data_IF_796474439613
#
_entry.id   IF_796474439613
#
_cell.length_a   1.000
_cell.length_b   1.000
_cell.length_c   1.000
_cell.angle_alpha   90.00
_cell.angle_beta   90.00
_cell.angle_gamma   90.00
#
_symmetry.space_group_name_H-M   'P 1'
#
loop_
_entity.id
_entity.type
_entity.pdbx_description
1 polymer ?
#
# COMPACT_ATOMS: atom_id res chain seq x y z
N UNK A 1 1.03 11.47 -0.51
CA UNK A 1 1.57 10.28 -0.24
C UNK A 1 0.59 9.19 0.25
N UNK A 2 0.31 8.00 -0.32
CA UNK A 2 -0.80 7.33 0.66
C UNK A 2 -0.14 6.45 1.72
N UNK A 3 0.72 6.20 1.47
CA UNK A 3 1.28 5.93 2.75
C UNK A 3 0.97 6.24 4.28
N UNK A 4 0.48 5.61 5.17
CA UNK A 4 0.34 6.54 6.57
C UNK A 4 1.29 5.77 7.49
N UNK A 5 1.52 4.16 7.53
CA UNK A 5 2.24 3.72 8.48
C UNK A 5 2.26 2.33 8.00
N UNK A 6 3.09 1.43 8.21
CA UNK A 6 3.77 0.01 8.28
C UNK A 6 3.87 -0.42 9.29
N UNK A 7 3.56 -1.28 10.21
CA UNK A 7 3.61 -1.80 11.69
C UNK A 7 3.98 -3.64 11.27
N UNK A 8 5.34 -3.88 11.83
CA UNK A 8 4.78 -5.44 12.02
C UNK A 8 5.36 -5.87 13.38
N UNK A 9 4.52 -6.90 13.27
CA UNK A 9 4.03 -7.63 14.30
C UNK A 9 4.72 -9.18 14.37
N UNK A 10 6.00 -9.32 14.77
CA UNK A 10 6.78 -10.85 15.27
C UNK A 10 5.95 -11.58 16.00
N UNK A 11 5.46 -11.44 16.87
CA UNK A 11 4.62 -12.19 17.97
C UNK A 11 3.46 -12.95 17.01
N UNK A 12 2.33 -12.23 16.49
CA UNK A 12 1.56 -12.53 15.83
C UNK A 12 1.73 -12.33 14.50
N UNK A 13 3.01 -12.48 14.02
CA UNK A 13 3.20 -12.52 11.97
C UNK A 13 1.87 -11.65 11.44
N UNK A 14 2.01 -10.39 11.60
CA UNK A 14 1.30 -10.10 10.88
C UNK A 14 2.51 -8.55 10.60
N UNK A 15 1.48 -7.87 9.15
CA UNK A 15 1.59 -6.70 9.00
C UNK A 15 0.84 -5.62 8.70
N UNK A 16 0.65 -4.64 9.52
CA UNK A 16 -0.51 -4.00 9.22
C UNK A 16 -0.03 -2.39 8.61
N UNK A 17 -1.07 -2.26 7.44
CA UNK A 17 -0.26 -0.93 6.77
C UNK A 17 -1.39 -0.50 6.39
N UNK A 18 -1.47 1.16 6.69
CA UNK A 18 -2.12 2.13 6.35
C UNK A 18 -2.08 3.06 5.36
N UNK A 19 -2.94 3.05 4.90
CA UNK A 19 -2.64 4.23 3.55
C UNK A 19 -4.04 4.97 3.56
N UNK A 20 -3.76 6.32 3.00
CA UNK A 20 -4.89 7.01 2.22
C UNK A 20 -5.81 6.48 1.65
N UNK A 21 -7.02 7.04 1.29
CA UNK A 21 -8.22 6.89 0.73
C UNK A 21 -8.10 7.56 -0.03
N UNK A 22 -8.04 7.77 -1.63
CA UNK A 22 -8.40 8.59 -2.23
C UNK A 22 -9.40 8.59 -3.13
N UNK A 23 -9.55 9.54 -3.85
CA UNK A 23 -10.77 9.57 -5.08
C UNK A 23 -11.04 8.57 -5.87
N UNK A 24 -11.36 8.00 -6.08
CA UNK A 24 -11.15 6.80 -7.18
C UNK A 24 -10.77 7.52 -8.35
N UNK A 25 -9.80 7.15 -9.01
CA UNK A 25 -9.12 8.10 -10.31
C UNK A 25 -9.13 6.60 -11.47
N UNK A 26 -9.10 6.61 -12.72
CA UNK A 26 -9.17 5.57 -13.54
C UNK A 26 -7.43 5.18 -13.60
N UNK A 27 -7.41 3.44 -13.65
CA UNK A 27 -6.25 3.04 -14.12
C UNK A 27 -5.48 4.02 -15.39
N UNK A 28 -4.74 2.74 -15.76
CA UNK A 28 -4.25 3.03 -17.42
C UNK A 28 -4.91 2.55 -18.29
N UNK A 29 -5.19 1.06 -17.59
CA UNK A 29 -6.35 0.43 -18.52
C UNK A 29 -7.86 0.72 -18.86
N UNK A 30 -8.14 1.80 -17.62
CA UNK A 30 -9.69 1.77 -17.69
C UNK A 30 -10.45 1.66 -16.99
N UNK A 31 -10.27 -0.28 -16.91
CA UNK A 31 -11.37 -0.92 -16.04
C UNK A 31 -11.20 -0.74 -14.85
N UNK A 32 -10.26 -0.26 -13.90
CA UNK A 32 -10.22 -0.19 -12.54
C UNK A 32 -10.09 0.99 -12.53
N UNK A 33 -10.71 1.77 -10.95
CA UNK A 33 -10.65 2.56 -10.46
C UNK A 33 -9.64 2.96 -9.10
N UNK A 34 -8.25 3.11 -9.04
CA UNK A 34 -7.67 3.18 -8.28
C UNK A 34 -7.90 4.40 -7.18
N UNK A 35 -7.88 3.85 -5.78
CA UNK A 35 -7.87 4.24 -4.57
C UNK A 35 -7.10 4.38 -3.73
N UNK A 36 -5.95 3.91 -3.94
CA UNK A 36 -4.90 4.20 -2.98
C UNK A 36 -3.50 2.95 -3.62
N UNK A 37 -2.63 3.88 -3.33
CA UNK A 37 -1.31 3.42 -4.20
C UNK A 37 -0.06 3.81 -3.50
N UNK A 38 0.83 2.98 -3.76
CA UNK A 38 2.18 3.17 -3.14
C UNK A 38 3.06 4.12 -4.30
N UNK A 39 2.60 3.60 -5.63
CA UNK A 39 2.86 4.50 -6.91
C UNK A 39 4.52 3.76 -7.14
N UNK A 40 4.43 2.60 -6.97
CA UNK A 40 5.78 1.76 -7.06
C UNK A 40 6.41 0.92 -5.41
N UNK A 41 7.36 0.55 -5.73
CA UNK A 41 7.75 0.08 -4.22
C UNK A 41 8.59 1.31 -3.79
N UNK A 42 7.84 1.41 -2.45
CA UNK A 42 8.52 2.22 -1.27
C UNK A 42 8.92 1.66 -0.26
N UNK A 43 9.90 2.08 0.08
CA UNK A 43 10.62 1.79 1.49
C UNK A 43 10.02 2.26 2.70
N UNK A 44 9.78 1.71 3.90
CA UNK A 44 9.50 2.12 4.93
C UNK A 44 10.10 2.42 6.21
N UNK A 45 9.60 2.92 7.23
CA UNK A 45 10.19 2.60 8.43
C UNK A 45 10.48 1.05 9.43
N UNK A 46 9.47 0.46 8.77
CA UNK A 46 9.36 -0.81 9.35
C UNK A 46 10.97 -1.76 9.23
N UNK A 47 11.20 -2.49 9.99
CA UNK A 47 12.67 -3.05 9.52
C UNK A 47 11.95 -4.68 10.09
N UNK A 48 12.32 -5.65 9.28
CA UNK A 48 12.39 -7.26 9.14
C UNK A 48 13.79 -7.71 9.15
N UNK A 49 14.18 -8.57 10.15
CA UNK A 49 15.49 -8.85 9.92
C UNK A 49 16.96 -7.97 9.95
N UNK A 50 16.41 -6.79 10.28
CA UNK A 50 17.61 -5.84 10.40
C UNK A 50 17.45 -5.05 8.49
N UNK A 51 16.69 -5.03 8.06
CA UNK A 51 16.31 -4.53 6.62
C UNK A 51 15.18 -3.97 6.78
N UNK A 52 15.13 -2.66 5.68
CA UNK A 52 14.18 -2.30 5.88
C UNK A 52 12.56 -2.91 5.03
N UNK A 53 11.59 -2.53 5.20
CA UNK A 53 10.54 -3.47 4.40
C UNK A 53 10.16 -2.77 3.23
N UNK A 54 10.01 -2.98 2.52
CA UNK A 54 9.52 -2.11 1.25
C UNK A 54 8.25 -2.83 0.55
N UNK A 55 7.48 -1.81 -0.06
CA UNK A 55 6.24 -2.18 -0.09
C UNK A 55 5.51 -1.51 -1.12
N UNK A 56 4.92 -2.53 -1.92
CA UNK A 56 4.73 -2.06 -3.28
C UNK A 56 2.67 -2.12 -3.08
N UNK A 57 1.89 -1.70 -3.16
CA UNK A 57 0.40 -1.97 -2.94
C UNK A 57 -0.16 -0.76 -4.24
N UNK A 58 -1.47 -1.69 -4.60
CA UNK A 58 -2.53 -0.95 -5.31
C UNK A 58 -3.84 -1.48 -4.55
N UNK A 59 -4.93 -0.59 -4.09
CA UNK A 59 -6.22 -0.75 -3.82
C UNK A 59 -6.90 0.11 -4.93
N UNK A 60 -7.84 -1.11 -5.57
CA UNK A 60 -8.83 -0.57 -6.64
C UNK A 60 -10.07 -0.97 -6.68
N UNK A 61 -11.12 -0.38 -6.93
CA UNK A 61 -12.47 -0.62 -7.09
C UNK A 61 -12.49 -1.38 -8.80
N UNK A 62 -13.34 -2.13 -9.09
CA UNK A 62 -13.86 -2.43 -10.54
C UNK A 62 -14.50 -1.17 -11.23
N UNK A 63 -14.50 -0.79 -12.48
CA UNK A 63 -15.11 0.57 -13.05
C UNK A 63 -16.27 -0.16 -13.89
N UNK A 64 -17.63 0.23 -13.52
CA UNK A 64 -18.37 -0.04 -14.20
C UNK A 64 -19.04 -1.33 -13.46
#
# INVERSE_FOLDING_TARGET
MSLKSCVVDKKAKTITIVMDLEDPKPSSSGKTLVVASTHGNTPTAAVVDGKPLVVGLNAYIKAG
#
